data_IF_526228097748
#
_entry.id   IF_526228097748
#
_cell.length_a   1.000
_cell.length_b   1.000
_cell.length_c   1.000
_cell.angle_alpha   90.00
_cell.angle_beta   90.00
_cell.angle_gamma   90.00
#
_symmetry.space_group_name_H-M   'P 1'
#
loop_
_entity.id
_entity.type
_entity.pdbx_description
1 polymer ?
#
# COMPACT_ATOMS: atom_id res chain seq x y z
N UNK A 1 -19.16 13.69 14.58
CA UNK A 1 -18.11 12.52 15.30
C UNK A 1 -16.76 13.53 15.51
N UNK A 2 -17.35 14.07 16.52
CA UNK A 2 -16.45 14.76 17.67
C UNK A 2 -15.58 13.51 17.79
N UNK A 3 -14.33 12.95 17.48
CA UNK A 3 -13.67 12.15 18.16
C UNK A 3 -12.14 12.83 17.83
N UNK A 4 -11.51 13.47 19.64
CA UNK A 4 -10.22 13.90 19.57
C UNK A 4 -10.22 15.37 19.30
N UNK A 5 -9.99 16.30 20.09
CA UNK A 5 -9.58 17.70 20.11
C UNK A 5 -7.98 17.96 20.61
N UNK A 6 -7.53 17.18 20.11
CA UNK A 6 -6.10 17.41 20.49
C UNK A 6 -5.54 18.05 19.24
N UNK A 7 -4.63 19.05 19.50
CA UNK A 7 -3.88 19.68 18.51
C UNK A 7 -2.91 18.77 17.30
N UNK A 8 -2.72 18.83 16.59
CA UNK A 8 -2.07 17.35 15.57
C UNK A 8 -0.77 17.95 16.17
N UNK A 9 -0.12 16.54 16.46
CA UNK A 9 0.94 16.76 17.31
C UNK A 9 2.23 17.27 16.29
N UNK A 10 2.01 17.43 15.26
CA UNK A 10 3.16 17.65 13.72
C UNK A 10 2.18 18.53 12.62
N UNK A 11 2.26 19.92 13.00
CA UNK A 11 1.42 20.57 11.97
C UNK A 11 2.24 21.89 11.22
N UNK A 12 2.57 21.70 9.90
CA UNK A 12 3.32 22.57 9.09
C UNK A 12 1.67 23.52 8.76
N UNK A 13 2.46 24.98 8.73
CA UNK A 13 1.81 25.83 9.00
C UNK A 13 1.33 26.17 7.65
N UNK A 14 0.04 26.39 6.80
CA UNK A 14 -0.56 26.65 5.73
C UNK A 14 -0.56 25.22 5.13
N UNK A 15 -0.35 23.58 5.35
CA UNK A 15 -0.51 22.50 4.70
C UNK A 15 -1.66 21.53 5.79
N UNK A 16 -2.50 21.02 4.97
CA UNK A 16 -3.61 20.08 5.28
C UNK A 16 -3.08 18.97 6.36
N UNK A 17 -3.16 18.42 7.72
CA UNK A 17 -3.12 17.79 8.51
C UNK A 17 -2.71 16.37 7.83
N UNK A 18 -3.51 16.17 7.31
CA UNK A 18 -3.63 14.73 6.40
C UNK A 18 -2.45 14.51 5.13
N UNK A 19 -2.32 15.60 4.46
CA UNK A 19 -1.25 15.76 4.26
C UNK A 19 0.33 15.89 4.65
N UNK A 20 0.17 16.60 5.68
CA UNK A 20 1.60 16.33 6.92
C UNK A 20 1.70 14.78 6.91
N UNK A 21 0.70 14.24 7.89
CA UNK A 21 0.99 12.87 8.22
C UNK A 21 1.17 12.08 6.99
N UNK A 22 0.70 12.07 5.53
CA UNK A 22 1.14 11.64 4.60
C UNK A 22 2.76 11.28 4.51
N UNK A 23 3.28 12.58 4.09
CA UNK A 23 4.48 12.82 4.34
C UNK A 23 5.12 12.32 5.73
N UNK A 24 5.09 12.42 6.72
CA UNK A 24 5.69 11.79 7.63
C UNK A 24 5.78 10.05 7.52
N UNK A 25 4.14 9.41 7.10
CA UNK A 25 4.21 7.88 7.12
C UNK A 25 5.41 7.89 5.84
N UNK A 26 4.81 8.46 4.79
CA UNK A 26 6.25 8.15 3.75
C UNK A 26 7.77 8.16 4.08
N UNK A 27 8.25 9.13 4.69
CA UNK A 27 9.95 9.42 5.64
C UNK A 27 10.31 8.60 6.64
N UNK A 28 9.33 7.85 7.17
CA UNK A 28 9.58 6.74 8.27
C UNK A 28 9.61 5.43 7.39
N UNK A 29 8.62 4.93 6.26
CA UNK A 29 8.62 3.90 5.10
C UNK A 29 10.23 4.27 4.71
N UNK A 30 10.38 5.03 3.78
CA UNK A 30 11.47 5.70 3.10
C UNK A 30 12.55 5.23 4.14
N UNK A 31 13.00 5.72 4.99
CA UNK A 31 13.87 5.77 6.45
C UNK A 31 14.00 4.67 6.71
N UNK A 32 12.86 3.79 7.23
CA UNK A 32 13.01 1.90 7.08
C UNK A 32 13.70 1.31 6.12
N UNK A 33 13.15 1.22 5.16
CA UNK A 33 13.34 0.94 3.90
C UNK A 33 15.14 1.01 3.35
N UNK A 34 15.57 2.39 3.69
CA UNK A 34 16.99 2.35 3.55
C UNK A 34 17.95 1.93 4.22
N UNK A 35 17.25 2.19 5.59
CA UNK A 35 18.35 1.48 6.91
C UNK A 35 18.57 -0.01 6.65
N UNK A 36 17.62 -0.51 6.06
CA UNK A 36 17.91 -2.06 6.20
C UNK A 36 17.83 -2.41 4.64
N UNK A 37 17.71 -1.65 3.37
CA UNK A 37 18.94 -1.78 2.60
C UNK A 37 19.87 -1.11 1.91
N UNK A 38 20.30 -0.55 3.04
CA UNK A 38 21.96 -0.02 3.37
C UNK A 38 23.24 -0.88 3.39
N UNK A 39 23.11 -2.10 4.22
CA UNK A 39 24.04 -3.35 4.60
C UNK A 39 23.40 -4.44 4.65
N UNK A 40 22.90 -4.77 3.15
CA UNK A 40 22.20 -5.97 2.70
C UNK A 40 23.66 -7.28 2.98
N UNK A 41 23.32 -7.96 4.09
CA UNK A 41 23.86 -9.31 4.19
C UNK A 41 23.38 -10.46 4.14
N UNK A 42 23.74 -11.40 3.37
CA UNK A 42 23.89 -12.70 3.03
C UNK A 42 22.97 -13.88 4.44
N UNK A 43 23.44 -13.39 5.60
CA UNK A 43 22.73 -13.89 6.73
C UNK A 43 21.68 -12.61 7.11
N UNK A 44 20.65 -12.31 7.48
CA UNK A 44 20.03 -11.29 7.49
C UNK A 44 19.79 -11.03 9.08
N UNK A 45 20.65 -9.85 9.88
CA UNK A 45 20.56 -9.96 11.13
C UNK A 45 19.28 -8.32 11.52
N UNK A 46 18.63 -8.27 12.39
CA UNK A 46 17.94 -7.00 12.67
C UNK A 46 16.74 -6.52 12.13
N UNK A 47 16.75 -4.88 11.12
CA UNK A 47 16.11 -4.92 10.25
C UNK A 47 15.58 -5.15 8.88
N UNK A 48 16.99 -5.96 8.84
CA UNK A 48 16.85 -6.31 7.51
C UNK A 48 15.83 -7.95 7.36
N UNK A 49 16.41 -8.67 8.69
CA UNK A 49 15.24 -9.58 8.82
C UNK A 49 14.00 -10.03 9.33
N UNK A 50 13.51 -8.57 10.03
CA UNK A 50 12.17 -8.23 9.96
C UNK A 50 11.38 -7.77 8.98
N UNK A 51 12.15 -6.96 7.58
CA UNK A 51 11.65 -6.42 6.56
C UNK A 51 11.54 -7.35 5.55
N UNK A 52 12.49 -8.80 5.56
CA UNK A 52 11.90 -9.52 5.05
C UNK A 52 11.01 -10.56 5.04
N UNK A 53 10.41 -11.00 6.73
CA UNK A 53 9.70 -11.73 7.37
C UNK A 53 8.22 -11.01 6.62
N UNK A 54 7.77 -9.65 6.82
CA UNK A 54 7.11 -8.76 6.23
C UNK A 54 7.09 -8.62 4.62
N UNK A 55 7.89 -8.41 4.16
CA UNK A 55 8.02 -9.01 2.28
C UNK A 55 7.95 -10.32 1.91
N UNK A 56 7.91 -11.27 2.90
CA UNK A 56 7.64 -13.01 2.76
C UNK A 56 6.16 -13.21 2.86
N UNK A 57 5.78 -12.72 4.00
CA UNK A 57 4.17 -12.52 3.95
C UNK A 57 3.78 -11.73 2.97
N UNK A 58 3.64 -11.07 1.81
CA UNK A 58 3.45 -10.16 1.10
C UNK A 58 3.47 -11.49 -0.17
N UNK A 59 5.11 -11.73 -0.27
CA UNK A 59 4.62 -12.43 -1.35
C UNK A 59 3.45 -13.72 -1.22
N UNK A 60 3.67 -14.72 -0.07
CA UNK A 60 3.00 -15.86 0.09
C UNK A 60 1.52 -15.44 -0.12
N UNK A 61 1.17 -14.39 0.75
CA UNK A 61 -0.48 -13.61 0.54
C UNK A 61 -0.36 -13.71 -1.05
N UNK A 62 0.33 -12.50 -1.86
CA UNK A 62 -0.03 -12.72 -3.69
C UNK A 62 0.01 -14.27 -4.15
N UNK A 63 1.10 -15.28 -3.75
CA UNK A 63 1.08 -16.86 -4.42
C UNK A 63 -0.10 -17.06 -3.95
N UNK A 64 -0.80 -16.91 -3.17
CA UNK A 64 -1.97 -17.50 -2.64
C UNK A 64 -3.23 -17.34 -3.27
N UNK A 65 -3.12 -15.90 -3.60
CA UNK A 65 -4.37 -15.43 -4.46
C UNK A 65 -3.98 -15.81 -6.07
N UNK A 66 -3.19 -14.90 -6.30
CA UNK A 66 -3.12 -14.48 -7.54
C UNK A 66 -1.78 -15.71 -8.38
N UNK A 67 -1.14 -17.05 -7.77
CA UNK A 67 0.28 -17.86 -8.28
C UNK A 67 1.36 -16.78 -8.22
N UNK A 68 2.54 -17.20 -8.65
CA UNK A 68 3.68 -17.09 -8.54
C UNK A 68 3.90 -16.12 -9.56
N UNK A 69 3.24 -16.09 -11.14
CA UNK A 69 3.09 -14.55 -11.74
C UNK A 69 2.57 -13.54 -11.12
N UNK A 70 1.86 -13.82 -9.63
CA UNK A 70 1.37 -11.90 -9.26
C UNK A 70 3.05 -11.18 -8.81
N UNK A 71 3.69 -11.88 -8.23
CA UNK A 71 4.78 -11.61 -7.60
C UNK A 71 5.28 -10.33 -8.64
N UNK A 72 5.36 -10.18 -9.78
CA UNK A 72 5.23 -8.83 -10.69
C UNK A 72 5.00 -7.67 -10.12
N UNK A 73 3.25 -7.74 -9.16
CA UNK A 73 2.96 -7.12 -8.90
C UNK A 73 3.33 -6.21 -7.10
N UNK A 74 4.44 -7.15 -7.01
CA UNK A 74 4.55 -7.10 -5.22
C UNK A 74 4.91 -5.43 -4.77
N UNK A 75 5.74 -4.54 -5.55
CA UNK A 75 6.05 -2.82 -5.73
C UNK A 75 4.91 -2.74 -5.09
N UNK A 76 4.04 -2.90 -6.27
CA UNK A 76 2.78 -2.19 -5.87
C UNK A 76 1.75 -2.46 -4.50
N UNK A 77 1.32 -3.96 -4.28
CA UNK A 77 0.56 -4.70 -3.70
C UNK A 77 1.70 -4.10 -1.87
N UNK A 78 2.64 -4.56 -1.67
CA UNK A 78 3.18 -4.82 -0.75
C UNK A 78 3.55 -3.23 -0.30
N UNK A 79 4.16 -2.23 -0.99
CA UNK A 79 4.14 -0.56 -0.74
C UNK A 79 3.01 0.07 0.29
N UNK A 80 1.60 -0.49 -0.86
CA UNK A 80 0.30 0.27 -1.21
C UNK A 80 0.22 -0.70 0.87
N UNK A 81 0.13 -1.78 0.89
CA UNK A 81 -0.06 -2.54 2.64
C UNK A 81 0.72 -2.07 3.42
N UNK A 82 2.02 -1.56 3.34
CA UNK A 82 2.61 -1.10 4.26
C UNK A 82 2.32 0.18 4.41
N UNK A 83 2.01 1.05 3.40
CA UNK A 83 1.43 2.05 4.17
C UNK A 83 0.46 2.46 4.40
N UNK A 84 -1.00 1.53 4.14
CA UNK A 84 -2.09 1.77 4.79
C UNK A 84 -1.54 0.86 6.62
N UNK A 85 -1.17 -0.18 6.37
CA UNK A 85 -0.63 -0.93 7.88
C UNK A 85 0.00 0.59 8.68
N UNK A 86 1.07 1.18 8.39
CA UNK A 86 1.48 2.30 8.86
C UNK A 86 0.89 3.52 9.28
N UNK A 87 -0.23 3.92 8.37
CA UNK A 87 -1.04 5.06 8.59
C UNK A 87 -1.86 4.48 9.68
N UNK A 88 -1.87 3.21 9.79
CA UNK A 88 -2.78 3.04 10.40
C UNK A 88 -2.72 3.07 12.09
N UNK A 89 -1.43 2.50 12.22
CA UNK A 89 -0.62 2.45 13.54
C UNK A 89 -0.16 3.54 13.78
N UNK A 90 0.12 4.55 13.28
CA UNK A 90 0.29 5.90 13.72
C UNK A 90 -0.89 6.78 14.33
N UNK A 91 -2.29 6.17 13.59
CA UNK A 91 -3.83 6.81 14.42
C UNK A 91 -3.75 6.31 15.18
N UNK A 92 -3.01 5.17 15.83
CA UNK A 92 -3.42 4.79 17.51
C UNK A 92 -2.66 5.42 18.31
N UNK A 93 -2.01 6.70 17.93
CA UNK A 93 -0.64 7.57 19.00
C UNK A 93 -1.98 8.21 19.36
N UNK A 94 -2.17 9.05 20.00
CA UNK A 94 -3.10 9.82 20.61
C UNK A 94 -2.34 11.35 20.17
N UNK A 95 -3.27 12.42 19.56
CA UNK A 95 -2.83 13.70 18.96
C UNK A 95 -2.32 13.29 17.33
N UNK A 96 -1.92 12.16 17.01
CA UNK A 96 -1.88 11.77 15.34
C UNK A 96 -2.72 11.52 14.82
N UNK A 97 -3.03 12.10 13.51
CA UNK A 97 -4.12 11.62 12.47
C UNK A 97 -3.78 10.78 11.30
N UNK A 98 -3.88 9.83 11.54
CA UNK A 98 -4.22 8.83 10.22
C UNK A 98 -4.34 9.28 9.23
N UNK A 99 -3.30 9.22 8.07
CA UNK A 99 -3.83 9.74 6.94
C UNK A 99 -4.99 9.01 5.74
N UNK A 100 -5.44 7.80 6.32
CA UNK A 100 -6.53 7.24 6.24
C UNK A 100 -7.57 7.50 6.64
N UNK A 101 -7.93 8.38 7.70
CA UNK A 101 -9.25 8.86 8.53
C UNK A 101 -9.64 10.23 7.36
N UNK A 102 -8.99 10.43 6.18
CA UNK A 102 -9.44 11.55 5.49
C UNK A 102 -10.09 10.91 3.94
N UNK A 103 -11.12 11.04 3.57
CA UNK A 103 -11.35 9.91 2.27
C UNK A 103 -10.66 10.36 0.95
N UNK A 104 -10.95 11.45 1.01
CA UNK A 104 -9.33 11.30 -0.37
C UNK A 104 -8.04 10.69 -0.32
N UNK A 105 -7.65 10.56 0.59
CA UNK A 105 -6.53 9.73 0.92
C UNK A 105 -6.72 8.12 0.91
N UNK A 106 -8.04 7.47 1.23
CA UNK A 106 -8.30 6.30 0.68
C UNK A 106 -9.02 5.84 -0.56
N UNK A 107 -9.59 7.38 -0.84
CA UNK A 107 -9.88 7.36 -2.36
C UNK A 107 -8.76 7.18 -3.39
N UNK A 108 -7.68 8.15 -3.22
CA UNK A 108 -6.55 8.22 -4.24
C UNK A 108 -5.73 6.73 -4.07
N UNK A 109 -5.91 6.03 -3.00
CA UNK A 109 -5.08 4.55 -3.27
C UNK A 109 -6.17 3.67 -3.76
N UNK A 110 -7.55 3.72 -3.88
CA UNK A 110 -8.66 2.77 -4.02
C UNK A 110 -8.13 3.06 -6.08
N UNK A 111 -8.27 4.45 -5.87
CA UNK A 111 -7.74 4.94 -7.54
C UNK A 111 -6.61 4.48 -8.29
N UNK A 112 -5.75 3.92 -7.70
CA UNK A 112 -4.16 3.92 -8.13
C UNK A 112 -4.45 2.29 -8.16
N UNK A 113 -5.30 1.50 -7.42
CA UNK A 113 -5.00 0.02 -7.51
C UNK A 113 -6.11 -0.39 -8.78
N UNK A 114 -7.36 0.46 -8.84
CA UNK A 114 -8.52 0.29 -9.90
C UNK A 114 -8.08 0.22 -11.09
N UNK A 115 -7.15 1.47 -11.10
CA UNK A 115 -7.15 1.71 -12.64
C UNK A 115 -5.74 0.79 -12.98
N UNK A 116 -4.81 0.36 -11.93
CA UNK A 116 -3.58 -0.43 -12.47
C UNK A 116 -4.09 -1.45 -12.79
N UNK A 117 -5.29 -2.13 -12.29
CA UNK A 117 -5.98 -3.82 -12.22
C UNK A 117 -6.57 -3.74 -13.24
N UNK A 118 -7.48 -2.88 -14.15
CA UNK A 118 -8.31 -2.48 -15.03
C UNK A 118 -6.99 -2.87 -16.26
N UNK A 119 -6.08 -1.72 -16.19
CA UNK A 119 -5.12 -1.65 -17.06
C UNK A 119 -4.36 -2.81 -17.35
N UNK A 120 -3.93 -3.66 -16.29
CA UNK A 120 -3.07 -4.96 -16.71
C UNK A 120 -4.45 -5.92 -16.71
N UNK A 121 -5.69 -6.02 -16.62
CA UNK A 121 -6.39 -6.95 -17.34
C UNK A 121 -6.40 -7.03 -18.90
N UNK A 122 -6.99 -5.36 -19.36
CA UNK A 122 -6.81 -5.03 -20.68
C UNK A 122 -5.63 -5.40 -21.31
N UNK A 123 -4.32 -5.20 -20.65
CA UNK A 123 -3.14 -5.97 -21.37
C UNK A 123 -2.91 -6.93 -22.11
N UNK A 124 -3.37 -8.00 -20.34
CA UNK A 124 -3.40 -9.27 -20.64
C UNK A 124 -3.91 -10.34 -21.40
N UNK A 125 -5.47 -9.65 -21.39
CA UNK A 125 -6.63 -10.38 -22.19
C UNK A 125 -7.09 -9.72 -23.47
N UNK A 126 -6.82 -8.66 -23.99
CA UNK A 126 -7.16 -8.03 -25.17
C UNK A 126 -8.80 -7.19 -24.31
N UNK A 127 -8.68 -5.96 -24.97
CA UNK A 127 -9.68 -5.26 -24.37
C UNK A 127 -11.42 -5.98 -24.23
N UNK A 128 -11.77 -6.90 -25.87
CA UNK A 128 -12.68 -7.25 -26.21
C UNK A 128 -13.07 -8.57 -25.02
N UNK A 129 -11.67 -9.31 -25.32
CA UNK A 129 -11.82 -10.55 -24.35
C UNK A 129 -11.91 -10.08 -22.50
N UNK A 130 -11.59 -9.13 -22.00
CA UNK A 130 -11.38 -8.36 -20.60
C UNK A 130 -13.24 -7.91 -20.60
N UNK A 131 -13.53 -7.65 -21.47
CA UNK A 131 -14.99 -6.58 -21.66
C UNK A 131 -15.77 -8.00 -21.81
N UNK A 132 -15.80 -9.31 -22.17
CA UNK A 132 -16.41 -10.09 -22.74
C UNK A 132 -16.34 -11.03 -20.86
N UNK A 133 -15.29 -11.19 -20.60
CA UNK A 133 -15.29 -11.46 -19.04
C UNK A 133 -16.50 -11.66 -18.13
N UNK A 134 -16.96 -10.10 -18.27
CA UNK A 134 -18.30 -9.19 -17.23
C UNK A 134 -19.81 -10.28 -17.70
N UNK A 135 -19.50 -10.55 -19.01
CA UNK A 135 -20.64 -11.19 -19.56
C UNK A 135 -20.86 -12.29 -18.99
N UNK A 136 -20.13 -12.28 -17.84
CA UNK A 136 -20.44 -14.35 -17.41
C UNK A 136 -19.58 -15.34 -17.85
N UNK A 137 -19.97 -16.78 -18.47
CA UNK A 137 -19.63 -17.86 -19.32
C UNK A 137 -19.73 -17.33 -20.47
N UNK A 138 -19.47 -17.00 -21.53
CA UNK A 138 -20.34 -16.96 -22.63
C UNK A 138 -19.85 -18.67 -23.02
N UNK A 139 -20.83 -19.38 -23.03
CA UNK A 139 -20.15 -20.31 -24.28
C UNK A 139 -20.38 -19.95 -25.22
N UNK A 140 -19.22 -20.67 -26.28
CA UNK A 140 -19.02 -20.09 -27.34
C UNK A 140 -17.74 -19.28 -27.70
N UNK A 141 -16.44 -20.19 -28.05
CA UNK A 141 -16.15 -21.13 -28.91
C UNK A 141 -14.81 -21.31 -28.53
#
# INVERSE_FOLDING_TARGET
MEAIEHPPIVRLPGIPDHVTYTWLVMVILAAVAFAASRNVRLVPRGLQNFLEVVLEQFIQMIDDVMGVEGRRYLPLLATLGLFIVTANLISLVPGMGGPTSNLNTTAACALVVFVSYHWIGVRKQGALKYLAHFAGPVPLA
#
